data_IF_585833827156
#
_entry.id   IF_585833827156
#
_cell.length_a   1.000
_cell.length_b   1.000
_cell.length_c   1.000
_cell.angle_alpha   90.00
_cell.angle_beta   90.00
_cell.angle_gamma   90.00
#
_symmetry.space_group_name_H-M   'P 1'
#
loop_
_entity.id
_entity.type
_entity.pdbx_description
1 polymer ?
#
# COMPACT_ATOMS: atom_id res chain seq x y z
N UNK A 1 6.58 39.33 -8.21
CA UNK A 1 5.55 39.88 -7.47
C UNK A 1 4.39 39.15 -7.05
N UNK A 2 4.61 37.87 -6.58
CA UNK A 2 4.50 37.77 -5.14
C UNK A 2 2.96 37.93 -4.44
N UNK A 3 2.71 36.92 -4.74
CA UNK A 3 1.51 36.65 -3.94
C UNK A 3 0.90 35.14 -4.18
N UNK A 4 1.95 34.26 -3.09
CA UNK A 4 1.25 33.31 -2.61
C UNK A 4 1.37 32.97 -1.29
N UNK A 5 -0.66 32.95 -1.18
CA UNK A 5 -1.26 33.39 -0.31
C UNK A 5 -1.01 32.43 0.93
N UNK A 6 -0.23 33.02 1.81
CA UNK A 6 0.15 32.61 3.00
C UNK A 6 -0.81 31.41 3.84
N UNK A 7 -2.32 31.90 3.40
CA UNK A 7 -3.76 31.24 3.76
C UNK A 7 -3.99 29.77 2.86
N UNK A 8 -3.16 29.58 2.20
CA UNK A 8 -3.28 28.11 1.67
C UNK A 8 -2.11 27.08 2.04
N UNK A 9 -1.50 27.87 2.56
CA UNK A 9 -0.55 26.89 3.53
C UNK A 9 -0.95 27.10 5.49
N UNK A 10 -1.60 27.99 5.65
CA UNK A 10 -2.34 27.73 6.95
C UNK A 10 -3.32 27.13 7.08
N UNK A 11 -4.62 27.13 5.75
CA UNK A 11 -5.01 25.64 5.86
C UNK A 11 -4.42 24.43 5.82
N UNK A 12 -3.87 23.73 6.33
CA UNK A 12 -4.58 22.53 7.68
C UNK A 12 -3.76 22.28 8.17
N UNK A 13 -2.81 23.14 8.83
CA UNK A 13 -1.86 22.30 10.26
C UNK A 13 -3.21 22.24 11.18
N UNK A 14 -4.05 22.75 11.35
CA UNK A 14 -5.11 22.14 12.33
C UNK A 14 -5.81 21.10 11.63
N UNK A 15 -6.80 20.82 10.61
CA UNK A 15 -7.16 19.58 9.91
C UNK A 15 -6.16 18.77 10.09
N UNK A 16 -5.19 18.73 9.42
CA UNK A 16 -4.62 17.43 9.37
C UNK A 16 -4.10 16.88 10.93
N UNK A 17 -3.82 17.84 12.10
CA UNK A 17 -3.77 17.20 13.68
C UNK A 17 -5.41 16.56 13.78
N UNK A 18 -6.31 17.40 13.25
CA UNK A 18 -7.42 16.79 14.09
C UNK A 18 -7.81 15.39 12.97
N UNK A 19 -7.75 15.18 11.72
CA UNK A 19 -7.35 13.98 10.87
C UNK A 19 -6.52 13.16 11.81
N UNK A 20 -5.44 13.38 11.90
CA UNK A 20 -4.35 12.14 12.57
C UNK A 20 -4.80 11.18 13.89
N UNK A 21 -5.78 12.36 14.80
CA UNK A 21 -6.76 11.46 16.14
C UNK A 21 -7.36 10.56 16.01
N UNK A 22 -8.13 10.46 14.78
CA UNK A 22 -9.69 9.97 14.94
C UNK A 22 -9.88 9.79 13.33
N UNK A 23 -8.57 9.34 12.62
CA UNK A 23 -8.25 8.79 11.23
C UNK A 23 -8.66 7.28 11.02
N UNK A 24 -8.35 6.48 11.69
CA UNK A 24 -8.77 4.97 12.16
C UNK A 24 -9.79 4.97 12.15
N UNK A 25 -10.96 6.06 13.14
CA UNK A 25 -12.21 5.62 13.04
C UNK A 25 -13.15 6.44 12.20
N UNK A 26 -12.19 7.31 10.78
CA UNK A 26 -13.13 7.51 9.77
C UNK A 26 -13.01 6.34 8.73
N UNK A 27 -11.64 5.80 8.71
CA UNK A 27 -11.39 4.87 7.83
C UNK A 27 -12.22 3.54 7.74
N UNK A 28 -11.97 2.91 9.07
CA UNK A 28 -12.52 1.73 9.67
C UNK A 28 -14.06 1.50 10.67
N UNK A 29 -14.94 0.67 9.59
CA UNK A 29 -16.22 0.48 10.03
C UNK A 29 -16.32 -0.21 11.82
N UNK A 30 -15.05 -0.99 12.33
CA UNK A 30 -15.26 -1.46 13.20
C UNK A 30 -13.90 -1.14 14.08
N UNK A 31 -14.22 -0.96 15.26
CA UNK A 31 -13.13 -0.78 16.67
C UNK A 31 -11.98 -2.15 16.46
N UNK A 32 -12.10 -2.99 15.95
CA UNK A 32 -11.74 -4.52 15.91
C UNK A 32 -10.50 -4.37 14.68
N UNK A 33 -11.11 -3.49 13.85
CA UNK A 33 -9.65 -2.98 12.50
C UNK A 33 -8.76 -2.08 13.13
N UNK A 34 -9.56 -0.69 13.68
CA UNK A 34 -8.66 -0.09 14.48
C UNK A 34 -7.86 -0.49 15.73
N UNK A 35 -7.95 -1.58 16.44
CA UNK A 35 -7.63 -2.48 17.43
C UNK A 35 -6.39 -3.18 16.43
N UNK A 36 -6.59 -3.95 15.69
CA UNK A 36 -5.72 -4.31 14.82
C UNK A 36 -4.41 -3.87 14.11
N UNK A 37 -5.11 -2.90 13.52
CA UNK A 37 -3.80 -2.00 12.72
C UNK A 37 -2.99 -1.36 13.66
N UNK A 38 -3.37 -0.74 15.04
CA UNK A 38 -2.71 -0.36 16.17
C UNK A 38 -1.88 -0.98 16.65
N UNK A 39 -2.36 -2.21 17.12
CA UNK A 39 -1.51 -3.69 17.18
C UNK A 39 -0.20 -3.84 16.89
N UNK A 40 -0.55 -4.44 15.45
CA UNK A 40 0.50 -4.79 14.58
C UNK A 40 1.14 -3.70 13.96
N UNK A 41 0.60 -2.47 13.87
CA UNK A 41 1.81 -1.42 13.32
C UNK A 41 2.75 -1.01 14.42
N UNK A 42 2.02 -0.67 16.11
CA UNK A 42 3.22 -0.64 16.64
C UNK A 42 3.85 -1.95 17.05
N UNK A 43 3.32 -2.85 16.68
CA UNK A 43 4.12 -4.29 16.76
C UNK A 43 5.79 -3.91 15.88
N UNK A 44 5.15 -4.01 14.47
CA UNK A 44 5.81 -3.59 13.61
C UNK A 44 7.15 -2.65 13.79
N UNK A 45 6.80 -1.46 14.17
CA UNK A 45 7.58 -0.42 14.39
C UNK A 45 8.80 -0.48 15.29
N UNK A 46 8.80 -1.56 16.05
CA UNK A 46 9.91 -2.14 17.23
C UNK A 46 11.41 -2.87 16.28
N UNK A 47 10.77 -3.00 15.06
CA UNK A 47 11.76 -3.72 14.91
C UNK A 47 12.29 -2.72 13.54
N UNK A 48 12.32 -1.61 13.36
CA UNK A 48 12.86 -0.75 12.36
C UNK A 48 13.28 0.29 13.19
N UNK A 49 14.44 0.66 12.57
CA UNK A 49 15.16 1.70 13.06
C UNK A 49 14.45 3.04 12.92
N UNK A 50 13.98 3.20 11.73
CA UNK A 50 13.93 4.44 10.77
C UNK A 50 12.12 3.70 11.22
N UNK A 51 11.31 5.44 11.15
CA UNK A 51 9.71 5.38 11.28
C UNK A 51 9.19 4.44 10.17
N UNK A 52 8.38 3.36 9.79
CA UNK A 52 7.66 2.54 9.10
C UNK A 52 6.88 3.38 8.03
N UNK A 53 7.55 3.20 6.77
CA UNK A 53 6.69 3.78 5.77
C UNK A 53 5.63 3.05 4.70
N UNK A 54 4.31 3.29 5.26
CA UNK A 54 2.93 2.91 5.36
C UNK A 54 2.17 3.36 3.73
N UNK A 55 1.88 2.84 2.20
CA UNK A 55 1.54 2.98 1.43
C UNK A 55 0.08 2.08 1.06
N UNK A 56 -0.24 1.47 0.14
CA UNK A 56 -1.39 1.17 -0.16
C UNK A 56 -3.11 1.60 0.48
N UNK A 57 -3.69 0.74 0.77
CA UNK A 57 -5.03 1.26 0.81
C UNK A 57 -5.32 2.71 2.36
N UNK A 58 -4.25 2.11 3.10
CA UNK A 58 -4.06 2.99 3.97
C UNK A 58 -3.82 4.64 3.97
N UNK A 59 -2.45 4.48 3.13
CA UNK A 59 -2.15 5.47 2.92
C UNK A 59 -3.33 6.15 1.62
N UNK A 60 -3.93 5.44 1.05
CA UNK A 60 -4.76 6.06 -0.11
C UNK A 60 -6.03 6.44 0.98
N UNK A 61 -6.43 6.39 1.70
CA UNK A 61 -7.39 6.88 2.62
C UNK A 61 -6.91 7.81 3.70
N UNK A 62 -5.79 8.08 3.62
CA UNK A 62 -5.25 9.08 4.64
C UNK A 62 -5.34 10.32 3.33
N UNK A 63 -4.36 10.11 2.07
CA UNK A 63 -4.94 11.06 1.64
C UNK A 63 -6.03 11.61 0.78
N UNK A 64 -7.17 10.81 0.72
CA UNK A 64 -8.35 11.16 0.38
C UNK A 64 -9.03 11.64 1.41
N UNK A 65 -8.84 11.41 2.94
CA UNK A 65 -9.55 12.33 3.89
C UNK A 65 -9.12 13.39 3.95
N UNK A 66 -7.61 13.38 3.65
CA UNK A 66 -7.25 14.68 3.97
C UNK A 66 -7.26 16.04 3.13
N UNK A 67 -7.98 15.93 1.57
CA UNK A 67 -8.12 16.71 0.70
C UNK A 67 -9.85 16.47 0.79
N UNK A 68 -10.48 15.96 1.62
CA UNK A 68 -12.08 15.97 1.93
C UNK A 68 -12.96 15.34 1.14
N UNK A 69 -12.32 14.14 0.66
CA UNK A 69 -12.70 12.97 0.19
C UNK A 69 -13.11 12.21 1.01
N UNK A 70 -14.42 11.99 1.25
CA UNK A 70 -15.04 10.44 2.04
C UNK A 70 -15.49 9.40 1.43
N UNK A 71 -14.78 8.22 1.64
CA UNK A 71 -15.46 7.52 0.99
C UNK A 71 -15.55 6.00 2.21
N UNK A 72 -16.79 5.31 1.75
CA UNK A 72 -17.07 4.26 2.45
C UNK A 72 -16.21 3.48 3.21
N UNK A 73 -16.28 3.56 4.65
CA UNK A 73 -16.07 2.58 5.32
C UNK A 73 -15.07 1.66 5.48
N UNK A 74 -13.87 0.68 4.98
CA UNK A 74 -13.84 -0.31 4.36
C UNK A 74 -13.11 -1.40 5.51
N UNK A 75 -13.45 -2.72 5.40
CA UNK A 75 -12.26 -3.38 6.47
C UNK A 75 -11.00 -3.62 5.95
N UNK A 76 -10.24 -3.63 7.16
CA UNK A 76 -8.91 -3.75 7.25
C UNK A 76 -8.61 -5.32 6.54
N UNK A 77 -7.87 -5.82 5.53
CA UNK A 77 -7.75 -6.70 5.64
C UNK A 77 -5.95 -6.85 5.51
N UNK A 78 -5.09 -5.96 5.51
CA UNK A 78 -3.75 -5.84 5.34
C UNK A 78 -2.95 -4.64 5.54
N UNK A 79 -1.95 -4.66 5.95
CA UNK A 79 -1.04 -3.11 6.04
C UNK A 79 0.40 -3.06 5.26
N UNK A 80 -0.04 -2.64 4.33
CA UNK A 80 0.94 -2.53 3.20
C UNK A 80 2.06 -1.30 3.32
N UNK A 81 3.18 -1.88 3.72
CA UNK A 81 4.64 -0.97 4.11
C UNK A 81 5.44 -1.11 2.79
N UNK A 82 6.68 -0.08 2.76
CA UNK A 82 7.71 -0.12 2.29
C UNK A 82 9.38 -0.01 2.67
N UNK A 83 10.00 -1.03 2.68
CA UNK A 83 11.46 -0.42 3.30
C UNK A 83 12.48 -0.48 2.16
N UNK A 84 13.77 -0.09 1.66
CA UNK A 84 14.38 0.20 1.10
C UNK A 84 15.38 -1.15 0.76
N UNK A 85 15.01 -1.99 1.21
CA UNK A 85 15.95 -2.98 1.30
C UNK A 85 15.89 -4.00 2.23
N UNK A 86 16.50 -5.01 2.40
CA UNK A 86 16.77 -6.34 3.41
C UNK A 86 18.03 -5.52 4.39
N UNK A 87 18.59 -4.49 4.48
CA UNK A 87 19.25 -3.98 5.53
C UNK A 87 18.40 -3.40 6.47
N UNK A 88 17.06 -2.84 6.17
CA UNK A 88 15.71 -2.21 6.76
C UNK A 88 15.22 -3.30 7.64
N UNK A 89 14.92 -4.97 7.54
CA UNK A 89 14.82 -5.74 8.10
C UNK A 89 15.37 -6.57 9.06
N UNK A 90 15.34 -6.17 10.25
CA UNK A 90 15.77 -6.76 11.51
C UNK A 90 15.12 -8.02 11.56
N UNK A 91 16.39 -9.16 12.38
CA UNK A 91 15.86 -10.50 12.02
C UNK A 91 14.80 -10.76 13.52
N UNK A 92 14.94 -9.88 14.61
CA UNK A 92 13.72 -10.34 15.16
C UNK A 92 12.34 -9.80 14.78
N UNK A 93 11.72 -9.83 13.88
CA UNK A 93 10.70 -9.76 13.34
C UNK A 93 10.13 -11.39 13.34
N UNK A 94 10.80 -12.05 13.34
CA UNK A 94 10.76 -13.60 13.06
C UNK A 94 10.26 -14.09 14.63
N UNK A 95 10.18 -13.38 15.89
CA UNK A 95 10.22 -13.39 17.30
C UNK A 95 8.61 -13.24 17.53
N UNK A 96 7.86 -11.95 16.52
CA UNK A 96 6.81 -11.41 16.84
C UNK A 96 5.62 -11.91 15.52
N UNK A 97 6.08 -12.10 14.83
CA UNK A 97 5.63 -12.33 13.48
C UNK A 97 5.81 -14.09 12.56
N UNK A 98 4.79 -14.24 12.39
CA UNK A 98 5.23 -15.61 10.94
C UNK A 98 5.43 -15.00 9.59
N UNK A 99 6.45 -15.85 9.26
CA UNK A 99 7.23 -15.05 7.88
C UNK A 99 6.17 -16.34 6.86
N UNK A 100 5.15 -15.39 6.38
CA UNK A 100 4.66 -16.44 4.83
C UNK A 100 4.97 -16.27 3.81
N UNK A 101 6.34 -15.32 3.28
CA UNK A 101 6.29 -15.19 2.29
C UNK A 101 7.86 -14.47 2.42
N UNK A 102 9.14 -14.78 1.94
CA UNK A 102 10.23 -13.90 1.49
C UNK A 102 11.05 -13.86 0.54
N UNK A 103 11.31 -13.33 -0.21
CA UNK A 103 11.65 -12.76 -1.46
C UNK A 103 13.02 -11.82 -1.85
N UNK A 104 13.89 -12.43 -1.56
CA UNK A 104 15.16 -11.46 -1.15
C UNK A 104 15.57 -10.50 -2.71
N UNK A 105 15.38 -11.82 -3.60
CA UNK A 105 15.78 -11.34 -5.03
C UNK A 105 14.79 -10.93 -5.99
N UNK A 106 13.78 -11.13 -5.48
CA UNK A 106 12.74 -10.35 -6.52
C UNK A 106 12.66 -9.24 -7.68
N UNK A 107 13.47 -8.13 -6.86
CA UNK A 107 13.83 -6.76 -7.07
C UNK A 107 12.89 -5.56 -7.05
N UNK A 108 12.38 -4.46 -7.66
CA UNK A 108 12.23 -3.39 -6.88
C UNK A 108 10.61 -3.52 -6.84
N UNK A 109 9.93 -2.72 -6.14
CA UNK A 109 8.20 -2.73 -6.32
C UNK A 109 7.76 -4.09 -6.45
N UNK A 110 8.04 -4.93 -5.59
CA UNK A 110 7.88 -6.22 -4.85
C UNK A 110 7.89 -6.49 -3.52
N UNK A 111 6.72 -7.74 -3.77
CA UNK A 111 7.22 -7.97 -2.15
C UNK A 111 8.58 -8.80 -1.65
N UNK A 112 8.97 -8.31 -0.34
CA UNK A 112 10.42 -8.63 0.18
C UNK A 112 10.16 -9.55 0.98
N UNK A 113 9.14 -9.47 1.72
CA UNK A 113 8.57 -10.27 2.75
C UNK A 113 7.50 -9.84 3.68
N UNK A 114 6.45 -11.36 3.40
CA UNK A 114 5.01 -11.23 3.77
C UNK A 114 4.86 -11.94 5.03
N UNK A 115 4.47 -10.87 5.78
CA UNK A 115 4.27 -11.53 7.63
C UNK A 115 3.24 -11.51 8.32
N UNK A 116 2.72 -12.73 9.20
CA UNK A 116 1.39 -12.22 9.38
C UNK A 116 1.45 -12.18 11.42
N UNK A 117 0.79 -11.24 12.04
CA UNK A 117 0.37 -11.23 13.47
C UNK A 117 -0.34 -12.08 13.82
N UNK A 118 0.08 -12.73 14.32
CA UNK A 118 -0.66 -13.98 14.82
C UNK A 118 -1.50 -13.35 16.91
N UNK A 119 -1.74 -12.35 16.74
CA UNK A 119 -2.56 -11.53 17.86
C UNK A 119 -3.03 -10.80 17.45
N UNK A 120 -2.92 -9.94 16.34
CA UNK A 120 -3.97 -9.24 15.92
C UNK A 120 -4.71 -9.93 14.67
N UNK A 121 -4.03 -11.21 14.15
CA UNK A 121 -4.87 -12.28 12.98
C UNK A 121 -4.57 -10.96 11.27
N UNK A 122 -3.32 -10.32 11.57
CA UNK A 122 -3.15 -9.18 10.55
C UNK A 122 -2.36 -10.07 9.31
N UNK A 123 -2.17 -9.24 8.23
CA UNK A 123 -1.31 -9.66 6.77
C UNK A 123 -0.32 -8.15 6.92
N UNK A 124 1.01 -8.29 6.94
CA UNK A 124 1.63 -7.08 6.72
C UNK A 124 2.60 -7.38 5.48
N UNK A 125 2.42 -6.96 4.43
CA UNK A 125 3.00 -7.04 3.02
C UNK A 125 4.08 -5.77 3.06
N UNK A 126 5.36 -6.05 2.85
CA UNK A 126 6.48 -5.25 3.09
C UNK A 126 6.95 -5.46 1.51
N UNK A 127 7.05 -4.03 0.99
CA UNK A 127 7.67 -4.06 -0.28
C UNK A 127 9.15 -3.26 -0.19
N UNK A 128 9.84 -3.51 -1.68
CA UNK A 128 10.77 -2.51 -2.25
C UNK A 128 10.16 -1.80 -2.56
N UNK A 129 11.08 -0.12 -2.66
CA UNK A 129 10.56 0.91 -3.73
C UNK A 129 10.59 0.71 -4.84
N UNK A 130 9.05 0.95 -5.41
CA UNK A 130 9.67 1.01 -7.13
C UNK A 130 10.14 1.72 -7.52
N UNK A 131 10.71 2.89 -6.91
CA UNK A 131 11.39 3.72 -7.75
C UNK A 131 12.32 4.52 -6.59
N UNK A 132 13.56 4.74 -6.98
CA UNK A 132 14.77 5.03 -5.84
C UNK A 132 14.65 6.69 -5.32
N UNK A 133 13.65 7.01 -5.73
CA UNK A 133 13.21 8.76 -5.34
C UNK A 133 12.23 8.65 -4.39
N UNK A 134 11.51 7.08 -4.37
CA UNK A 134 9.79 7.36 -2.90
C UNK A 134 10.47 7.94 -2.05
N UNK A 135 11.74 7.74 -1.39
CA UNK A 135 12.19 8.69 -0.31
C UNK A 135 12.15 10.35 0.29
N UNK A 136 12.13 10.85 -0.90
CA UNK A 136 12.14 11.93 -1.38
C UNK A 136 11.40 12.74 -1.28
N UNK A 137 9.81 11.75 -0.94
CA UNK A 137 8.30 12.41 -0.91
C UNK A 137 7.44 11.24 -0.56
N UNK A 138 8.20 11.32 1.03
CA UNK A 138 7.75 10.90 1.87
C UNK A 138 6.78 11.99 3.45
N UNK A 139 5.86 11.76 3.97
CA UNK A 139 5.58 12.84 4.93
C UNK A 139 4.99 12.32 6.32
N UNK A 140 6.00 12.62 7.12
CA UNK A 140 6.04 12.43 8.12
C UNK A 140 5.04 12.89 9.24
N UNK A 141 4.39 11.23 9.89
CA UNK A 141 2.74 11.24 10.80
C UNK A 141 2.72 10.21 11.85
N UNK A 142 1.56 10.88 12.64
CA UNK A 142 1.61 9.70 13.51
C UNK A 142 -0.15 9.15 12.82
N UNK A 143 0.32 7.80 12.34
CA UNK A 143 -0.96 6.84 12.63
C UNK A 143 -1.90 5.79 13.85
N UNK A 144 -2.71 6.28 14.60
CA UNK A 144 -3.06 5.70 15.79
C UNK A 144 -2.07 5.87 16.97
N UNK A 145 -1.43 6.83 16.38
CA UNK A 145 -0.72 7.57 18.16
C UNK A 145 1.09 7.05 17.52
N UNK A 146 1.06 6.20 16.94
CA UNK A 146 2.62 5.64 16.04
C UNK A 146 3.60 6.37 15.18
N UNK A 147 4.51 6.92 15.36
CA UNK A 147 4.99 7.34 14.19
C UNK A 147 5.57 6.85 12.89
N UNK A 148 4.87 7.34 11.67
CA UNK A 148 5.14 6.58 10.51
C UNK A 148 5.47 7.38 9.41
N UNK A 149 5.77 6.62 8.11
CA UNK A 149 6.22 8.07 7.21
C UNK A 149 4.95 7.32 6.03
N UNK A 150 4.44 8.35 5.24
CA UNK A 150 3.47 8.04 4.23
C UNK A 150 3.91 8.17 2.97
N UNK A 151 3.64 7.18 2.08
CA UNK A 151 3.77 7.55 0.56
C UNK A 151 2.76 8.35 -0.05
N UNK A 152 3.62 9.52 -0.67
CA UNK A 152 2.68 10.55 -1.67
C UNK A 152 1.71 9.91 -2.14
N UNK A 153 0.69 10.68 -2.59
CA UNK A 153 -1.01 10.21 -3.29
C UNK A 153 -0.14 9.90 -4.31
N UNK A 154 0.95 10.66 -4.95
CA UNK A 154 1.08 10.51 -6.62
C UNK A 154 1.89 9.46 -7.22
N UNK A 155 2.30 8.60 -5.67
CA UNK A 155 3.31 7.80 -6.17
C UNK A 155 2.87 6.28 -6.00
N UNK A 156 1.26 6.52 -4.80
CA UNK A 156 0.48 5.38 -4.94
C UNK A 156 -0.63 5.54 -6.02
N UNK A 157 -0.76 6.77 -6.76
CA UNK A 157 -1.77 6.98 -8.22
C UNK A 157 -0.82 6.15 -8.98
N UNK A 158 0.32 6.30 -9.64
CA UNK A 158 1.14 6.24 -10.26
C UNK A 158 1.24 4.57 -9.99
N UNK A 159 1.24 3.82 -8.81
CA UNK A 159 1.63 2.55 -8.90
C UNK A 159 0.38 1.82 -9.35
N UNK A 160 -1.01 2.12 -8.42
CA UNK A 160 -2.40 2.13 -8.93
C UNK A 160 -2.43 2.28 -10.33
N UNK A 161 -2.21 2.96 -11.24
CA UNK A 161 -1.91 2.42 -12.85
C UNK A 161 -0.83 1.78 -13.53
N UNK A 162 -0.40 1.61 -12.48
CA UNK A 162 1.09 0.38 -13.09
C UNK A 162 0.27 -0.76 -13.36
N UNK A 163 -0.32 -1.33 -11.45
CA UNK A 163 -1.00 -2.56 -11.53
C UNK A 163 -2.41 -2.70 -12.42
N UNK A 164 -3.50 -1.85 -12.81
CA UNK A 164 -4.59 -1.53 -13.61
C UNK A 164 -4.47 -1.40 -15.15
N UNK A 165 -3.26 -0.73 -15.83
CA UNK A 165 -3.05 -0.75 -16.78
C UNK A 165 -2.80 -1.93 -17.68
N UNK A 166 -2.78 -3.23 -17.86
CA UNK A 166 -2.54 -5.26 -17.79
C UNK A 166 -4.18 -4.87 -18.72
N UNK A 167 -4.93 -4.12 -18.40
CA UNK A 167 -6.47 -3.71 -18.66
C UNK A 167 -6.36 -3.24 -20.31
N UNK A 168 -5.85 -2.55 -20.66
CA UNK A 168 -5.35 -2.28 -22.09
C UNK A 168 -4.46 -3.61 -22.99
N UNK A 169 -4.56 -4.47 -22.45
CA UNK A 169 -3.95 -5.30 -23.32
C UNK A 169 -5.41 -6.60 -23.03
N UNK A 170 -6.04 -6.37 -22.32
CA UNK A 170 -7.59 -7.17 -22.06
C UNK A 170 -6.88 -7.81 -20.94
N UNK A 171 -5.98 -8.06 -20.03
CA UNK A 171 -6.06 -8.80 -18.98
C UNK A 171 -6.98 -8.62 -18.14
N UNK A 172 -7.63 -9.35 -17.19
CA UNK A 172 -8.49 -9.11 -16.04
C UNK A 172 -7.45 -8.44 -14.98
N UNK A 173 -8.84 -7.66 -14.44
CA UNK A 173 -7.94 -6.56 -13.09
C UNK A 173 -8.77 -7.12 -12.02
N UNK A 174 -8.47 -6.36 -10.78
CA UNK A 174 -8.96 -6.11 -9.30
C UNK A 174 -10.01 -4.69 -9.41
N UNK A 175 -11.53 -4.81 -9.40
CA UNK A 175 -11.80 -3.57 -9.50
C UNK A 175 -11.83 -2.39 -8.40
N UNK A 176 -11.09 -2.97 -7.51
CA UNK A 176 -10.90 -2.19 -6.02
C UNK A 176 -9.70 -1.54 -6.28
N UNK A 177 -8.48 -1.82 -7.50
CA UNK A 177 -7.56 -1.09 -7.59
C UNK A 177 -7.81 0.29 -8.76
N UNK A 178 -8.97 -0.05 -9.80
CA UNK A 178 -9.73 0.95 -10.98
C UNK A 178 -10.42 1.86 -9.50
N UNK A 179 -10.95 1.71 -8.84
CA UNK A 179 -11.70 2.78 -7.92
C UNK A 179 -10.75 3.33 -6.88
N UNK A 180 -10.04 2.90 -6.61
CA UNK A 180 -8.97 3.84 -5.44
C UNK A 180 -7.99 4.43 -6.54
N UNK A 181 -7.69 4.06 -8.00
CA UNK A 181 -7.19 5.14 -8.77
C UNK A 181 -7.69 6.20 -9.29
N UNK A 182 -8.80 5.76 -9.62
CA UNK A 182 -9.93 6.98 -10.68
C UNK A 182 -10.26 8.24 -9.27
N UNK A 183 -10.37 7.40 -7.83
CA UNK A 183 -10.42 8.76 -6.96
C UNK A 183 -9.37 9.24 -6.35
N UNK A 184 -8.18 8.38 -6.41
CA UNK A 184 -6.97 9.23 -6.20
C UNK A 184 -6.53 10.53 -7.29
N UNK A 185 -6.51 9.55 -8.39
CA UNK A 185 -7.23 10.88 -9.81
C UNK A 185 -7.04 12.27 -9.62
N UNK A 186 -8.36 11.97 -8.61
CA UNK A 186 -9.32 13.54 -8.20
C UNK A 186 -8.42 14.86 -7.76
N UNK A 187 -7.40 13.85 -6.41
CA UNK A 187 -6.71 15.09 -5.72
C UNK A 187 -5.08 15.02 -5.99
N UNK A 188 -4.46 14.03 -6.79
CA UNK A 188 -3.48 14.28 -6.89
C UNK A 188 -2.95 15.35 -7.58
N UNK A 189 -1.23 16.15 -7.40
CA UNK A 189 -0.97 16.90 -8.23
C UNK A 189 -0.31 16.12 -10.05
N UNK A 190 -1.08 16.62 -10.79
CA UNK A 190 -0.83 16.18 -12.44
C UNK A 190 0.49 15.99 -12.57
N UNK A 191 1.07 17.33 -12.56
CA UNK A 191 2.51 17.48 -12.69
C UNK A 191 3.78 16.60 -12.17
N UNK A 192 3.40 16.49 -10.85
CA UNK A 192 4.44 15.48 -9.76
C UNK A 192 3.70 13.90 -10.59
N UNK A 193 2.60 13.76 -10.76
CA UNK A 193 2.23 12.59 -11.17
C UNK A 193 2.62 11.88 -12.61
N UNK A 194 2.98 12.83 -13.49
CA UNK A 194 3.50 12.82 -14.85
C UNK A 194 4.88 12.22 -14.88
N UNK A 195 5.58 12.95 -13.84
CA UNK A 195 7.09 13.13 -13.47
C UNK A 195 7.55 11.09 -12.91
N UNK A 196 6.59 11.23 -11.94
CA UNK A 196 6.87 9.82 -11.40
C UNK A 196 6.05 8.42 -11.90
N UNK A 197 5.41 8.50 -12.95
CA UNK A 197 4.58 7.64 -13.85
C UNK A 197 6.12 6.89 -14.65
N UNK A 198 6.82 7.69 -15.04
CA UNK A 198 8.20 6.89 -15.80
C UNK A 198 8.68 6.02 -15.18
N UNK A 199 8.66 5.86 -13.61
CA UNK A 199 9.53 5.52 -12.87
C UNK A 199 8.68 4.23 -12.90
N UNK A 200 7.66 4.20 -12.39
CA UNK A 200 6.77 3.11 -12.47
C UNK A 200 6.35 2.21 -13.17
N UNK A 201 6.27 2.79 -14.32
CA UNK A 201 6.04 1.88 -15.66
C UNK A 201 6.41 1.34 -16.12
N UNK A 202 6.05 0.03 -16.18
CA UNK A 202 7.30 -1.43 -16.69
C UNK A 202 7.36 -1.02 -18.33
N UNK A 203 8.69 -1.50 -18.55
CA UNK A 203 8.80 -1.73 -19.72
C UNK A 203 8.25 -1.44 -20.89
N UNK A 204 6.84 -2.59 -21.15
CA UNK A 204 6.28 -2.48 -21.53
C UNK A 204 4.86 -1.65 -21.75
N UNK A 205 5.09 -1.00 -20.74
CA UNK A 205 4.33 0.42 -20.70
C UNK A 205 4.62 1.77 -21.26
N UNK A 206 4.27 1.76 -22.47
CA UNK A 206 5.03 3.13 -23.06
C UNK A 206 3.93 3.61 -23.60
N UNK A 207 2.91 4.18 -22.71
CA UNK A 207 2.29 5.35 -23.32
C UNK A 207 2.94 6.33 -21.95
N UNK A 208 2.57 7.45 -22.25
CA UNK A 208 2.92 8.36 -21.11
C UNK A 208 1.49 8.74 -19.84
N UNK A 209 1.69 9.57 -19.48
CA UNK A 209 0.46 9.23 -18.03
C UNK A 209 -0.73 9.32 -18.34
N UNK A 210 -1.66 10.63 -19.10
CA UNK A 210 -2.41 10.66 -19.70
C UNK A 210 -3.33 9.79 -20.48
N UNK A 211 -2.39 9.75 -21.33
CA UNK A 211 -2.55 8.39 -22.59
C UNK A 211 -2.74 7.17 -21.72
N UNK A 212 -2.01 7.00 -20.84
CA UNK A 212 -2.53 5.68 -20.05
C UNK A 212 -3.43 5.44 -19.30
N UNK A 213 -3.95 6.32 -18.44
CA UNK A 213 -5.19 6.71 -18.13
C UNK A 213 -6.03 6.38 -18.71
N UNK A 214 -6.30 7.12 -20.06
CA UNK A 214 -7.21 7.47 -21.25
C UNK A 214 -7.65 5.71 -21.75
N UNK A 215 -6.27 5.04 -22.05
CA UNK A 215 -6.26 3.98 -22.58
C UNK A 215 -7.02 2.45 -21.54
N UNK A 216 -6.48 3.05 -19.95
CA UNK A 216 -7.42 2.24 -19.24
C UNK A 216 -9.04 1.94 -19.41
N UNK A 217 -8.86 3.67 -19.40
CA UNK A 217 -10.71 3.67 -19.30
C UNK A 217 -11.66 3.30 -20.06
N UNK A 218 -10.85 3.29 -21.60
CA UNK A 218 -11.68 3.33 -22.89
C UNK A 218 -11.34 1.30 -22.60
N UNK A 219 -10.54 0.80 -22.29
CA UNK A 219 -10.58 -0.61 -21.78
C UNK A 219 -11.60 -1.37 -21.17
N UNK A 220 -11.17 -0.64 -20.16
CA UNK A 220 -12.65 -1.10 -19.20
C UNK A 220 -14.01 -0.76 -19.50
N UNK A 221 -14.24 0.81 -20.01
CA UNK A 221 -15.50 1.07 -20.91
C UNK A 221 -16.11 0.08 -21.73
N UNK A 222 -14.92 -0.43 -22.32
CA UNK A 222 -15.45 -1.32 -23.64
C UNK A 222 -15.37 -2.43 -23.25
N UNK A 223 -14.86 -3.14 -22.42
CA UNK A 223 -15.12 -4.73 -21.56
C UNK A 223 -15.12 -4.62 -20.37
N UNK A 224 -16.12 -4.23 -19.75
CA UNK A 224 -16.57 -4.40 -18.33
C UNK A 224 -16.33 -5.68 -17.52
N UNK A 225 -16.47 -6.91 -18.54
CA UNK A 225 -15.55 -8.52 -17.75
C UNK A 225 -14.48 -8.51 -17.46
N UNK A 226 -13.47 -7.22 -17.46
CA UNK A 226 -12.00 -7.12 -17.45
C UNK A 226 -12.08 -6.77 -15.38
N UNK A 227 -12.95 -6.33 -15.07
CA UNK A 227 -12.98 -6.29 -13.81
C UNK A 227 -13.78 -7.18 -12.71
N UNK A 228 -12.43 -7.92 -12.88
CA UNK A 228 -12.76 -9.62 -11.93
C UNK A 228 -11.80 -9.42 -10.50
N UNK A 229 -12.82 -9.71 -9.69
CA UNK A 229 -12.31 -9.80 -8.00
C UNK A 229 -11.37 -10.99 -8.30
N UNK A 230 -10.03 -11.01 -7.83
CA UNK A 230 -9.30 -12.09 -7.41
C UNK A 230 -9.87 -12.40 -6.23
N UNK A 231 -9.68 -14.15 -6.59
CA UNK A 231 -9.42 -15.43 -5.22
C UNK A 231 -8.11 -15.07 -4.35
N UNK A 232 -7.61 -14.82 -3.40
CA UNK A 232 -6.84 -14.95 -3.29
C UNK A 232 -6.83 -16.07 -2.89
N UNK A 233 -5.75 -17.14 -2.92
CA UNK A 233 -5.67 -18.00 -3.06
C UNK A 233 -4.90 -19.09 -1.83
N UNK A 234 -6.21 -19.65 -1.01
CA UNK A 234 -6.10 -20.48 -0.10
C UNK A 234 -5.60 -22.25 -0.03
N UNK A 235 -4.62 -22.29 -1.31
CA UNK A 235 -4.30 -23.86 -1.82
C UNK A 235 -2.76 -23.56 -0.60
N UNK A 236 -2.88 -24.53 0.50
CA UNK A 236 -2.09 -25.18 1.34
C UNK A 236 -0.95 -25.45 0.74
N UNK A 237 -1.45 -26.11 -0.42
CA UNK A 237 0.06 -27.01 -0.90
C UNK A 237 0.69 -26.07 -2.26
N UNK A 238 0.22 -24.96 -1.98
CA UNK A 238 0.70 -23.93 -3.12
C UNK A 238 2.54 -23.85 -2.96
N UNK A 239 2.86 -24.09 -3.26
CA UNK A 239 4.52 -23.69 -3.08
C UNK A 239 4.80 -22.33 -4.19
N UNK A 240 5.55 -21.27 -3.26
CA UNK A 240 6.11 -20.20 -3.85
C UNK A 240 7.47 -20.27 -4.57
N UNK A 241 7.37 -20.05 -5.74
CA UNK A 241 8.97 -20.19 -6.68
C UNK A 241 9.74 -19.32 -6.20
N UNK A 242 9.51 -18.44 -5.59
CA UNK A 242 9.90 -16.87 -5.28
C UNK A 242 10.66 -17.62 -3.81
N UNK A 243 10.11 -17.83 -2.99
CA UNK A 243 10.40 -18.00 -1.71
C UNK A 243 11.83 -18.23 -1.07
N UNK A 244 12.62 -17.95 -0.16
CA UNK A 244 13.43 -18.24 -0.44
C UNK A 244 13.54 -19.07 1.50
N UNK A 245 14.54 -19.87 1.60
CA UNK A 245 14.86 -20.74 2.92
C UNK A 245 15.59 -19.93 3.60
N UNK A 246 15.79 -19.27 4.95
CA UNK A 246 16.29 -18.24 5.34
C UNK A 246 16.42 -19.12 7.07
N UNK A 247 17.63 -18.91 7.61
CA UNK A 247 17.47 -18.88 8.83
C UNK A 247 17.12 -17.80 9.87
N UNK A 248 17.68 -16.39 9.29
CA UNK A 248 16.89 -15.15 9.92
C UNK A 248 15.53 -14.67 9.67
N UNK A 249 15.23 -15.34 8.61
CA UNK A 249 13.67 -15.46 8.16
C UNK A 249 13.04 -16.56 8.47
N UNK A 250 12.68 -17.29 8.62
CA UNK A 250 12.34 -18.76 8.61
C UNK A 250 10.63 -18.91 7.94
N UNK A 251 10.05 -19.52 6.82
CA UNK A 251 8.86 -19.92 6.50
C UNK A 251 8.09 -20.74 7.97
N UNK A 252 6.88 -19.86 7.81
CA UNK A 252 5.97 -20.48 8.91
C UNK A 252 5.08 -21.74 7.70
N UNK A 253 4.62 -22.85 8.55
CA UNK A 253 3.85 -23.23 7.65
C UNK A 253 2.53 -23.00 7.39
N UNK A 254 2.11 -22.71 6.10
CA UNK A 254 0.79 -22.41 5.29
C UNK A 254 -0.47 -22.60 6.48
N UNK A 255 -0.69 -24.15 6.60
CA UNK A 255 -1.55 -24.31 7.54
C UNK A 255 -1.64 -23.34 8.72
N UNK A 256 -0.81 -23.31 8.97
CA UNK A 256 -0.55 -22.23 10.69
C UNK A 256 -1.01 -20.74 9.93
N UNK A 257 -0.30 -20.22 9.04
CA UNK A 257 -0.64 -18.74 8.48
C UNK A 257 -2.06 -18.67 7.99
N UNK A 258 -2.92 -19.86 7.83
CA UNK A 258 -4.23 -19.40 6.95
C UNK A 258 -5.14 -19.86 8.06
N UNK A 259 -4.65 -20.56 9.23
CA UNK A 259 -5.90 -21.10 10.41
C UNK A 259 -5.53 -19.47 11.11
N UNK A 260 -4.51 -18.42 11.52
CA UNK A 260 -4.35 -17.12 11.95
C UNK A 260 -4.93 -16.42 10.82
N UNK A 261 -5.02 -16.67 9.50
CA UNK A 261 -6.08 -15.46 8.62
C UNK A 261 -7.07 -15.98 8.58
N UNK A 262 -7.43 -16.68 9.17
CA UNK A 262 -9.37 -17.55 9.02
C UNK A 262 -9.52 -17.78 8.29
N UNK A 263 -8.82 -18.71 7.05
CA UNK A 263 -9.16 -18.95 6.15
C UNK A 263 -9.41 -20.94 6.07
N UNK A 264 -8.96 -21.65 6.76
CA UNK A 264 -9.20 -22.58 7.73
C UNK A 264 -9.39 -22.72 8.79
#
# INVERSE_FOLDING_TARGET
MAGESFASLLMSRNQITGISADFLHEVFPASEDITRFRGSHSKLARHFEEPVVVTGSVATSWHLLGNGVRREKERLNDIDVVVEGLSGLRPSLREDFLVKHFHPHRGRGRILIQLVDEEHRMRIDVFTPTVNTLTTRLTDLALGGISCRLVSAEDVAAKLLSVIYPATSGEPIEPKYVEHFRVLFTIVDLATAREIWRGYRKESQTLEFEEAVDAVERSITANPDLLRAGHYSQNINQTCQWCCESKLFPLAPLSKVYEVLGYV
#
